data_IF_118766819513
#
_entry.id   IF_118766819513
#
_cell.length_a   1.000
_cell.length_b   1.000
_cell.length_c   1.000
_cell.angle_alpha   90.00
_cell.angle_beta   90.00
_cell.angle_gamma   90.00
#
_symmetry.space_group_name_H-M   'P 1'
#
loop_
_entity.id
_entity.type
_entity.pdbx_description
1 polymer ?
#
# COMPACT_ATOMS: atom_id res chain seq x y z
N UNK A 1 38.24 29.81 -12.59
CA UNK A 1 37.37 30.27 -12.57
C UNK A 1 36.39 28.87 -11.60
N UNK A 2 35.29 29.48 -11.31
CA UNK A 2 34.51 28.18 -10.51
C UNK A 2 32.58 29.06 -10.58
N UNK A 3 31.59 27.93 -11.21
CA UNK A 3 30.27 28.32 -11.37
C UNK A 3 29.71 27.42 -11.18
N UNK A 4 28.32 27.68 -10.74
CA UNK A 4 27.32 26.60 -10.66
C UNK A 4 26.84 26.74 -11.60
N UNK A 5 26.13 25.44 -12.13
CA UNK A 5 24.89 25.03 -12.61
C UNK A 5 24.00 24.60 -12.03
N UNK A 6 22.94 24.66 -12.04
CA UNK A 6 21.58 24.36 -11.54
C UNK A 6 20.66 23.24 -12.83
N UNK A 7 20.08 22.56 -12.79
CA UNK A 7 19.05 21.42 -13.43
C UNK A 7 17.94 21.65 -12.57
N UNK A 8 16.66 21.51 -13.30
CA UNK A 8 15.19 20.58 -12.80
C UNK A 8 15.26 19.52 -13.56
N UNK A 9 14.30 18.56 -12.45
CA UNK A 9 14.23 17.66 -13.70
C UNK A 9 12.51 17.85 -14.28
N UNK A 10 12.54 17.35 -14.93
CA UNK A 10 10.98 16.86 -15.42
C UNK A 10 10.37 16.36 -14.81
N UNK A 11 8.93 17.16 -14.30
CA UNK A 11 8.40 15.50 -13.26
C UNK A 11 7.15 15.03 -14.46
N UNK A 12 7.30 15.12 -15.77
CA UNK A 12 6.90 14.22 -16.70
C UNK A 12 7.32 12.96 -17.19
N UNK A 13 8.96 13.02 -16.90
CA UNK A 13 9.58 12.44 -17.68
C UNK A 13 10.51 11.12 -16.49
N UNK A 14 10.21 10.18 -16.35
CA UNK A 14 11.18 9.39 -15.44
C UNK A 14 12.01 8.76 -16.13
N UNK A 15 13.35 9.32 -15.02
CA UNK A 15 14.58 8.76 -15.55
C UNK A 15 15.37 8.17 -14.23
N UNK A 16 16.15 7.15 -14.83
CA UNK A 16 16.87 6.51 -13.85
C UNK A 16 17.60 6.55 -13.26
N UNK A 17 18.59 7.73 -14.02
CA UNK A 17 20.16 8.48 -13.92
C UNK A 17 20.05 9.67 -14.49
N UNK A 18 21.37 10.37 -14.07
CA UNK A 18 21.79 12.07 -14.31
C UNK A 18 22.87 11.52 -15.01
N UNK A 19 23.44 12.02 -16.30
CA UNK A 19 24.61 11.89 -16.67
C UNK A 19 25.20 13.48 -17.20
N UNK A 20 26.36 14.00 -16.75
CA UNK A 20 26.84 15.18 -16.81
C UNK A 20 28.09 15.32 -17.42
N UNK A 21 28.23 15.60 -19.05
CA UNK A 21 29.94 15.66 -20.02
C UNK A 21 29.68 16.98 -19.59
N UNK A 22 31.53 17.62 -19.15
CA UNK A 22 31.71 18.42 -19.48
C UNK A 22 32.69 18.62 -20.40
N UNK A 23 32.95 19.19 -21.09
CA UNK A 23 34.14 19.38 -21.85
C UNK A 23 34.61 20.76 -21.77
N UNK A 24 35.62 20.94 -22.07
CA UNK A 24 37.11 22.53 -21.88
C UNK A 24 37.55 22.80 -23.11
N UNK A 25 37.23 23.68 -23.82
CA UNK A 25 38.14 24.23 -25.08
C UNK A 25 38.53 25.19 -25.47
N UNK A 26 39.80 25.80 -26.05
CA UNK A 26 40.35 26.61 -26.22
C UNK A 26 40.76 26.67 -27.58
N UNK A 27 40.89 28.21 -27.81
CA UNK A 27 41.37 28.38 -29.33
C UNK A 27 42.77 27.91 -29.39
N UNK A 28 43.51 27.60 -28.10
CA UNK A 28 44.94 27.73 -28.64
C UNK A 28 45.51 26.12 -28.87
N UNK A 29 46.62 25.74 -29.37
CA UNK A 29 47.33 24.38 -29.25
C UNK A 29 47.43 23.75 -28.02
N UNK A 30 46.78 22.84 -28.37
CA UNK A 30 46.20 21.43 -26.64
C UNK A 30 47.64 20.22 -26.78
N UNK A 31 48.23 20.48 -25.80
CA UNK A 31 49.55 18.96 -25.93
C UNK A 31 48.34 18.19 -25.58
N UNK A 32 47.87 18.39 -24.33
CA UNK A 32 46.49 17.01 -23.83
C UNK A 32 45.42 17.28 -24.14
N UNK A 33 44.71 16.62 -24.36
CA UNK A 33 42.92 16.34 -24.31
C UNK A 33 42.17 16.07 -23.58
N UNK A 34 43.12 14.94 -22.64
CA UNK A 34 42.39 14.13 -21.35
C UNK A 34 41.90 14.45 -20.43
N UNK A 35 42.71 15.92 -19.91
CA UNK A 35 41.74 16.54 -18.91
C UNK A 35 40.80 17.67 -19.25
N UNK A 36 40.38 17.64 -20.15
CA UNK A 36 39.69 18.68 -20.28
C UNK A 36 38.12 18.16 -20.31
N UNK A 37 38.21 16.66 -19.87
CA UNK A 37 36.40 16.04 -20.07
C UNK A 37 36.22 15.70 -18.29
N UNK A 38 35.17 15.63 -18.14
CA UNK A 38 34.82 15.45 -16.82
C UNK A 38 33.09 14.59 -17.06
N UNK A 39 33.33 13.35 -16.70
CA UNK A 39 31.70 12.60 -16.68
C UNK A 39 31.31 12.16 -15.35
N UNK A 40 29.92 13.12 -14.93
CA UNK A 40 29.52 12.84 -13.84
C UNK A 40 28.01 12.17 -13.86
N UNK A 41 28.14 10.85 -13.59
CA UNK A 41 27.33 10.04 -13.06
C UNK A 41 26.52 9.95 -11.90
N UNK A 42 25.56 9.62 -12.40
CA UNK A 42 24.45 9.77 -10.60
C UNK A 42 23.24 8.98 -10.75
N UNK A 43 22.74 7.75 -9.98
CA UNK A 43 21.54 7.52 -10.28
C UNK A 43 20.47 8.06 -9.36
N UNK A 44 19.19 8.25 -10.06
CA UNK A 44 18.04 8.68 -9.48
C UNK A 44 17.54 7.83 -8.47
N UNK A 45 16.84 8.41 -7.42
CA UNK A 45 15.97 7.39 -6.35
C UNK A 45 14.47 8.76 -6.53
N UNK A 46 13.44 8.05 -6.78
CA UNK A 46 12.31 8.78 -6.33
C UNK A 46 11.06 8.29 -5.49
N UNK A 47 10.86 8.99 -4.20
CA UNK A 47 10.00 9.14 -3.32
C UNK A 47 8.57 8.68 -4.31
N UNK A 48 7.77 7.34 -3.58
CA UNK A 48 6.81 6.86 -4.04
C UNK A 48 5.68 7.57 -2.79
N UNK A 49 5.30 8.67 -3.11
CA UNK A 49 4.00 9.28 -2.07
C UNK A 49 2.51 8.72 -2.54
N UNK A 50 2.20 7.31 -1.94
CA UNK A 50 1.20 6.69 -1.53
C UNK A 50 0.38 6.92 -0.42
N UNK A 51 -0.64 7.39 -0.39
CA UNK A 51 -1.91 7.19 0.61
C UNK A 51 -2.98 6.21 0.56
N UNK A 52 -2.56 5.59 1.66
CA UNK A 52 -3.53 4.64 1.78
C UNK A 52 -5.07 4.93 2.73
N UNK A 53 -6.17 4.73 2.77
CA UNK A 53 -6.90 4.95 3.30
C UNK A 53 -7.87 3.86 3.86
N UNK A 54 -8.42 4.04 4.90
CA UNK A 54 -9.61 2.34 5.53
C UNK A 54 -11.00 3.25 6.13
N UNK A 55 -12.41 3.27 5.70
CA UNK A 55 -13.48 3.47 5.99
C UNK A 55 -14.04 2.13 6.91
N UNK A 56 -15.02 2.46 7.85
CA UNK A 56 -16.17 0.94 7.68
C UNK A 56 -17.47 1.33 8.55
N UNK A 57 -18.25 0.96 8.02
CA UNK A 57 -19.90 1.32 8.18
C UNK A 57 -20.81 0.06 8.65
N UNK A 58 -20.73 0.03 9.68
CA UNK A 58 -20.78 0.75 10.67
C UNK A 58 -19.38 0.97 11.05
N UNK A 59 -18.98 1.70 12.27
CA UNK A 59 -17.67 1.95 12.48
C UNK A 59 -17.39 0.75 13.71
N UNK A 60 -18.43 0.34 14.36
CA UNK A 60 -18.58 -0.70 15.27
C UNK A 60 -19.90 -1.16 15.85
N UNK A 61 -19.40 -2.68 16.23
CA UNK A 61 -20.76 -3.70 16.55
C UNK A 61 -20.29 -3.69 18.30
N UNK A 62 -21.37 -3.01 19.37
CA UNK A 62 -21.53 -4.21 20.34
C UNK A 62 -21.74 -5.30 20.68
N UNK A 63 -21.37 -6.37 21.23
CA UNK A 63 -21.42 -7.60 21.16
C UNK A 63 -21.85 -7.52 22.96
N UNK A 64 -23.68 -8.14 23.00
CA UNK A 64 -24.16 -8.62 24.20
C UNK A 64 -23.65 -10.02 24.66
N UNK A 65 -23.47 -9.81 25.77
CA UNK A 65 -22.97 -11.47 26.61
C UNK A 65 -24.40 -12.78 26.86
N UNK A 66 -25.48 -11.65 27.07
CA UNK A 66 -26.67 -12.74 26.45
C UNK A 66 -26.93 -13.60 25.30
N UNK A 67 -26.67 -14.46 25.21
CA UNK A 67 -27.09 -15.17 24.21
C UNK A 67 -28.74 -16.03 24.04
N UNK A 68 -29.57 -15.26 25.62
CA UNK A 68 -30.51 -15.89 25.75
C UNK A 68 -31.47 -15.52 24.42
N UNK A 69 -31.60 -14.53 23.70
CA UNK A 69 -32.32 -13.63 22.76
C UNK A 69 -32.02 -13.70 21.35
N UNK A 70 -30.73 -14.55 21.25
CA UNK A 70 -30.48 -14.78 19.78
C UNK A 70 -30.89 -16.15 18.98
N UNK A 71 -31.49 -15.70 18.00
CA UNK A 71 -32.04 -16.80 17.32
C UNK A 71 -31.07 -17.30 16.33
N UNK A 72 -30.87 -18.64 16.57
CA UNK A 72 -29.57 -19.10 15.79
C UNK A 72 -29.60 -18.98 14.31
N UNK A 73 -28.55 -18.73 13.95
CA UNK A 73 -28.33 -18.31 12.01
C UNK A 73 -28.77 -16.97 11.99
N UNK A 74 -29.59 -15.69 12.84
CA UNK A 74 -29.39 -14.38 12.22
C UNK A 74 -27.79 -14.21 12.50
N UNK A 75 -27.58 -13.38 11.05
CA UNK A 75 -26.45 -12.59 10.55
C UNK A 75 -26.52 -11.04 10.91
N UNK A 76 -25.89 -10.76 11.90
CA UNK A 76 -25.94 -9.09 12.47
C UNK A 76 -25.86 -8.49 11.42
N UNK A 77 -26.09 -6.81 11.65
CA UNK A 77 -25.93 -6.24 10.84
C UNK A 77 -24.83 -6.16 9.84
N UNK A 78 -25.07 -5.93 8.42
CA UNK A 78 -23.44 -5.83 7.51
C UNK A 78 -22.14 -4.80 8.11
N UNK A 79 -20.77 -5.17 7.84
CA UNK A 79 -20.08 -4.06 7.72
C UNK A 79 -19.59 -4.19 6.67
N UNK A 80 -19.64 -3.21 5.81
CA UNK A 80 -19.16 -2.84 4.94
C UNK A 80 -17.57 -2.10 5.01
N UNK A 81 -16.51 -2.27 4.48
CA UNK A 81 -14.97 -2.05 4.61
C UNK A 81 -14.61 -1.38 3.18
N UNK A 82 -14.15 0.05 3.60
CA UNK A 82 -14.00 0.56 2.63
C UNK A 82 -12.33 0.41 2.16
N UNK A 83 -11.72 0.48 1.18
CA UNK A 83 -9.84 0.52 1.30
C UNK A 83 -9.14 1.18 0.07
N UNK A 84 -8.99 2.66 0.19
CA UNK A 84 -8.55 3.39 -0.84
C UNK A 84 -6.90 3.27 -0.95
N UNK A 85 -6.15 3.02 -2.32
CA UNK A 85 -5.05 3.90 -2.95
C UNK A 85 -5.00 4.89 -3.45
N UNK A 86 -4.07 5.95 -3.14
CA UNK A 86 -4.00 6.96 -4.04
C UNK A 86 -2.75 7.34 -3.76
N UNK A 87 -2.37 7.78 -5.31
CA UNK A 87 -0.89 7.80 -5.67
C UNK A 87 -0.93 9.96 -5.61
N UNK A 88 -0.49 10.16 -4.68
CA UNK A 88 -0.32 11.74 -4.55
C UNK A 88 1.39 12.40 -5.53
N UNK A 89 2.20 11.27 -5.51
CA UNK A 89 3.49 11.72 -6.76
C UNK A 89 3.26 11.95 -7.66
N UNK A 90 4.47 12.50 -8.50
CA UNK A 90 4.26 12.58 -10.18
C UNK A 90 4.22 11.47 -10.78
N UNK A 91 5.07 10.57 -10.51
CA UNK A 91 5.71 9.42 -11.24
C UNK A 91 4.50 8.50 -11.20
N UNK A 92 3.90 7.40 -11.89
CA UNK A 92 3.34 6.35 -11.27
C UNK A 92 3.56 5.52 -10.67
N UNK A 93 3.11 4.59 -9.35
CA UNK A 93 3.74 3.01 -9.24
C UNK A 93 3.36 2.22 -10.05
N UNK A 94 4.18 1.45 -10.25
CA UNK A 94 3.43 -0.32 -10.94
C UNK A 94 3.88 -1.05 -10.14
N UNK A 95 3.16 -2.09 -10.31
CA UNK A 95 3.35 -3.43 -9.60
C UNK A 95 3.18 -3.23 -8.41
N UNK A 96 1.95 -2.68 -8.07
CA UNK A 96 1.75 -2.41 -6.25
C UNK A 96 0.96 -3.77 -5.55
N UNK A 97 1.27 -4.02 -5.13
CA UNK A 97 0.21 -5.45 -4.17
C UNK A 97 0.20 -4.44 -3.08
N UNK A 98 -0.90 -4.81 -2.89
CA UNK A 98 -2.05 -4.84 -1.50
C UNK A 98 -2.32 -6.25 -1.26
N UNK A 99 -1.96 -6.51 -0.14
CA UNK A 99 -2.94 -7.73 0.86
C UNK A 99 -3.30 -6.81 2.03
N UNK A 100 -4.75 -7.30 2.28
CA UNK A 100 -6.02 -7.01 3.09
C UNK A 100 -6.56 -8.30 4.12
N UNK A 101 -5.97 -8.23 5.13
CA UNK A 101 -6.26 -9.31 6.06
C UNK A 101 -7.70 -8.78 6.42
N UNK A 102 -9.15 -9.52 6.50
CA UNK A 102 -10.24 -9.74 7.40
C UNK A 102 -10.34 -10.52 8.82
N UNK A 103 -11.26 -10.04 9.76
CA UNK A 103 -10.54 -10.76 11.05
C UNK A 103 -11.95 -12.16 10.86
N UNK A 104 -11.78 -12.84 10.09
CA UNK A 104 -13.46 -13.79 9.83
C UNK A 104 -13.39 -14.52 10.67
N UNK A 105 -12.50 -15.11 11.41
CA UNK A 105 -12.34 -15.38 12.86
C UNK A 105 -11.76 -15.54 14.33
N UNK A 106 -12.44 -15.77 15.32
CA UNK A 106 -11.37 -15.57 16.49
C UNK A 106 -10.56 -16.61 16.39
N UNK A 107 -9.56 -16.48 17.43
CA UNK A 107 -8.53 -17.61 18.36
C UNK A 107 -9.05 -19.29 18.39
N UNK A 108 -10.12 -19.44 18.91
CA UNK A 108 -10.76 -20.42 19.48
C UNK A 108 -11.47 -20.93 17.99
N UNK A 109 -11.65 -20.65 16.70
CA UNK A 109 -12.37 -20.56 15.31
C UNK A 109 -13.62 -19.87 15.52
N UNK A 110 -14.08 -19.61 16.31
CA UNK A 110 -15.42 -18.83 15.84
C UNK A 110 -15.89 -17.83 14.56
N UNK A 111 -16.48 -18.04 13.87
CA UNK A 111 -17.42 -17.47 12.92
C UNK A 111 -17.20 -15.95 13.45
N UNK A 112 -16.32 -14.65 13.35
CA UNK A 112 -16.30 -13.51 13.38
C UNK A 112 -17.44 -12.97 12.37
N UNK A 113 -16.79 -12.33 11.10
CA UNK A 113 -17.41 -12.22 9.98
C UNK A 113 -17.47 -12.87 8.95
N UNK A 114 -18.46 -13.01 7.69
CA UNK A 114 -18.61 -13.84 7.06
C UNK A 114 -18.52 -12.49 5.59
N UNK A 115 -17.47 -13.04 4.91
CA UNK A 115 -17.68 -12.25 4.01
C UNK A 115 -18.87 -12.75 2.63
N UNK A 116 -19.69 -11.29 2.35
CA UNK A 116 -20.60 -11.86 1.92
C UNK A 116 -20.49 -11.33 0.38
N UNK A 117 -20.02 -9.90 0.23
CA UNK A 117 -19.27 -9.41 -1.48
C UNK A 117 -18.55 -9.07 -1.61
N UNK A 118 -17.71 -8.44 -2.37
CA UNK A 118 -16.69 -7.84 -2.68
C UNK A 118 -16.63 -7.02 -3.89
N UNK A 119 -15.91 -5.52 -4.02
CA UNK A 119 -16.51 -4.73 -5.03
C UNK A 119 -14.94 -4.49 -5.31
N UNK A 120 -14.95 -3.79 -6.14
CA UNK A 120 -13.79 -3.33 -6.67
C UNK A 120 -13.80 -2.30 -8.15
N UNK A 121 -13.01 -0.94 -7.58
CA UNK A 121 -13.51 -0.10 -8.47
C UNK A 121 -12.38 -0.62 -10.13
N UNK A 122 -13.48 -0.47 -10.98
CA UNK A 122 -12.58 -1.35 -12.11
C UNK A 122 -12.33 -0.23 -13.06
N UNK A 123 -10.79 0.32 -12.58
CA UNK A 123 -9.78 0.71 -12.96
C UNK A 123 -9.05 -0.29 -13.99
N UNK A 124 -8.59 0.30 -15.48
CA UNK A 124 -7.99 -1.19 -15.81
C UNK A 124 -6.77 -1.34 -15.59
N UNK A 125 -6.38 -2.63 -15.16
CA UNK A 125 -5.20 -2.80 -14.89
C UNK A 125 -4.97 -3.66 -12.94
N UNK A 126 -6.61 -3.29 -12.37
CA UNK A 126 -6.47 -3.79 -11.29
C UNK A 126 -7.10 -5.43 -11.36
N UNK A 127 -6.36 -6.00 -10.48
CA UNK A 127 -7.00 -7.01 -10.28
C UNK A 127 -7.00 -7.89 -8.35
N UNK A 128 -7.75 -8.28 -7.86
CA UNK A 128 -7.74 -8.55 -6.61
C UNK A 128 -8.72 -9.98 -6.60
N UNK A 129 -8.25 -10.98 -5.77
CA UNK A 129 -8.49 -12.71 -5.67
C UNK A 129 -9.02 -12.34 -4.00
N UNK A 130 -10.21 -12.77 -3.81
CA UNK A 130 -10.86 -12.25 -2.46
C UNK A 130 -10.68 -13.63 -1.78
N UNK A 131 -10.37 -13.81 -0.77
CA UNK A 131 -10.54 -15.08 0.57
C UNK A 131 -11.18 -15.98 -0.08
N UNK A 132 -10.71 -17.26 0.12
CA UNK A 132 -11.64 -18.87 -0.57
C UNK A 132 -12.09 -19.36 0.26
N UNK A 133 -11.89 -18.91 1.80
CA UNK A 133 -12.55 -19.79 2.88
C UNK A 133 -14.00 -19.57 3.35
N UNK A 134 -14.89 -20.81 2.86
CA UNK A 134 -15.65 -21.25 3.95
C UNK A 134 -15.69 -22.01 5.10
N UNK A 135 -15.22 -21.66 6.00
CA UNK A 135 -15.04 -22.73 7.22
C UNK A 135 -16.22 -22.45 8.11
N UNK A 136 -17.26 -23.41 8.07
CA UNK A 136 -18.15 -23.57 8.83
C UNK A 136 -17.50 -23.90 10.35
N UNK A 137 -17.18 -23.23 11.15
CA UNK A 137 -16.71 -23.58 12.88
C UNK A 137 -17.94 -23.70 13.49
N UNK A 138 -17.81 -24.94 14.35
CA UNK A 138 -18.90 -25.12 15.82
C UNK A 138 -18.62 -23.93 16.40
N UNK A 139 -19.69 -23.31 17.16
CA UNK A 139 -18.87 -22.21 17.68
C UNK A 139 -18.87 -22.98 19.20
N UNK A 140 -17.75 -22.52 19.76
CA UNK A 140 -16.89 -22.80 21.47
C UNK A 140 -17.22 -21.55 21.93
N UNK A 141 -17.31 -21.58 23.41
CA UNK A 141 -17.46 -19.95 24.20
C UNK A 141 -16.33 -19.55 24.11
N UNK A 142 -16.83 -18.24 24.31
CA UNK A 142 -15.75 -16.83 24.25
C UNK A 142 -15.43 -16.58 25.36
N UNK A 143 -14.47 -16.46 26.23
CA UNK A 143 -13.82 -15.29 27.18
C UNK A 143 -13.60 -13.73 26.95
N UNK A 144 -15.09 -13.06 26.96
CA UNK A 144 -15.11 -11.89 26.74
C UNK A 144 -14.66 -11.06 28.29
N UNK A 145 -15.11 -11.57 29.29
CA UNK A 145 -14.66 -10.53 30.52
C UNK A 145 -13.16 -10.02 30.00
N UNK A 146 -12.21 -10.35 29.52
CA UNK A 146 -11.01 -9.21 29.28
C UNK A 146 -10.93 -8.65 28.05
N UNK A 147 -12.35 -8.36 27.78
CA UNK A 147 -11.63 -7.57 26.20
C UNK A 147 -12.79 -6.68 25.85
N UNK A 148 -12.66 -5.34 26.22
CA UNK A 148 -13.25 -4.24 26.91
C UNK A 148 -13.84 -3.75 24.99
N UNK A 149 -13.28 -4.30 24.30
CA UNK A 149 -13.11 -3.80 23.08
C UNK A 149 -12.40 -5.00 21.75
N UNK A 150 -12.79 -5.33 21.03
CA UNK A 150 -12.06 -6.30 19.97
C UNK A 150 -11.09 -5.10 18.95
N UNK A 151 -9.91 -5.11 19.68
CA UNK A 151 -9.29 -3.99 19.18
C UNK A 151 -8.56 -5.02 17.97
N UNK A 152 -8.63 -4.24 16.31
CA UNK A 152 -7.93 -4.95 15.50
C UNK A 152 -6.90 -4.07 15.84
N UNK A 153 -5.53 -5.13 16.11
CA UNK A 153 -4.31 -5.01 16.03
C UNK A 153 -3.59 -4.32 14.45
N UNK A 154 -2.84 -3.45 14.77
CA UNK A 154 -2.79 -2.64 13.54
C UNK A 154 -1.76 -3.77 12.78
N UNK A 155 -2.07 -4.47 11.77
CA UNK A 155 -1.99 -5.23 10.50
C UNK A 155 -0.67 -4.13 10.01
N UNK A 156 0.34 -4.70 9.62
CA UNK A 156 1.51 -4.28 8.87
C UNK A 156 1.11 -4.54 7.68
N UNK A 157 0.90 -3.33 6.83
CA UNK A 157 0.34 -3.02 5.31
C UNK A 157 2.06 -3.22 4.84
N UNK A 158 2.57 -4.29 4.04
CA UNK A 158 3.71 -3.99 3.57
C UNK A 158 3.50 -4.03 1.86
N UNK A 159 3.47 -2.77 1.74
CA UNK A 159 3.11 -2.09 -0.09
C UNK A 159 4.65 -2.49 -0.24
N UNK A 160 5.17 -3.45 -1.25
CA UNK A 160 6.25 -3.50 -1.92
C UNK A 160 6.26 -3.45 -3.46
N UNK A 161 6.97 -1.93 -3.74
CA UNK A 161 7.03 -2.07 -4.89
C UNK A 161 8.18 -3.31 -5.41
N UNK A 162 7.54 -3.97 -6.28
CA UNK A 162 9.06 -4.76 -7.15
C UNK A 162 9.51 -4.13 -7.74
N UNK A 163 11.55 -3.83 -7.24
CA UNK A 163 12.25 -3.08 -8.23
C UNK A 163 12.22 -4.58 -9.59
N UNK A 164 12.21 -3.92 -10.83
CA UNK A 164 12.91 -4.82 -11.91
C UNK A 164 14.31 -4.53 -11.75
#
# INVERSE_FOLDING_TARGET
VSFRLEFEFSRSVFLDHVQVILEASSDGEEVTLADNFNDIFHPLKYEADLLFTRDSNPSGCEIKADLSLEIPGNIGPPFNFTFQIQNLGFFPVRDLQLNIEIPEMTKNGNQLLQISDFHIDKTDGTRCIPPQHVAQSRASPEDLSRVSRLVNHPHHMIATSLPK
#
